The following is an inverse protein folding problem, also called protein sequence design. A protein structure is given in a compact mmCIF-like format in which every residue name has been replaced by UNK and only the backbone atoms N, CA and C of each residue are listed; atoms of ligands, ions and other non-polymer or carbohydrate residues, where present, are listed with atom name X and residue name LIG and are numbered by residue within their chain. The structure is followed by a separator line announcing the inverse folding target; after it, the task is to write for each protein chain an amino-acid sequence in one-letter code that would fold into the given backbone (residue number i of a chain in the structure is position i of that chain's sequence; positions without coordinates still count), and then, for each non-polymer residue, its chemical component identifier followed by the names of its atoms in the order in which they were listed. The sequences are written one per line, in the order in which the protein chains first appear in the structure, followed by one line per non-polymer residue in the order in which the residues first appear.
data_IF_657359883723
#
_entry.id   IF_657359883723
#
_cell.length_a   1.000
_cell.length_b   1.000
_cell.length_c   1.000
_cell.angle_alpha   90.00
_cell.angle_beta   90.00
_cell.angle_gamma   90.00
#
_symmetry.space_group_name_H-M   'P 1'
#
loop_
_entity.id
_entity.type
_entity.pdbx_description
1 polymer ?
#
# COMPACT_ATOMS: atom_id res chain seq x y z
N UNK A 1 -13.19 -2.40 -18.15
CA UNK A 1 -12.13 -1.68 -17.72
C UNK A 1 -11.31 -1.09 -18.38
N UNK A 2 -11.12 -1.04 -19.73
CA UNK A 2 -9.77 0.23 -20.39
C UNK A 2 -10.80 1.39 -20.78
N UNK A 3 -12.31 1.17 -20.27
CA UNK A 3 -12.63 2.83 -20.61
C UNK A 3 -12.64 3.14 -19.39
N UNK A 4 -12.48 2.59 -18.10
CA UNK A 4 -12.59 3.38 -16.74
C UNK A 4 -10.67 3.92 -16.60
N UNK A 5 -10.40 3.14 -16.91
CA UNK A 5 -8.81 3.34 -16.97
C UNK A 5 -8.04 4.77 -17.78
N UNK A 6 -8.91 4.76 -18.96
CA UNK A 6 -8.23 5.91 -19.60
C UNK A 6 -9.41 7.41 -18.81
N UNK A 7 -10.50 7.31 -18.09
CA UNK A 7 -11.12 7.80 -17.88
C UNK A 7 -10.74 8.61 -16.11
N UNK A 8 -9.34 7.40 -15.54
CA UNK A 8 -8.98 7.73 -14.30
C UNK A 8 -7.20 8.89 -14.96
N UNK A 9 -6.63 8.24 -15.86
CA UNK A 9 -6.02 8.80 -16.85
C UNK A 9 -6.13 9.87 -17.00
N UNK A 10 -7.25 10.33 -17.79
CA UNK A 10 -7.68 11.97 -18.59
C UNK A 10 -8.07 12.71 -17.15
N UNK A 11 -8.35 12.14 -15.50
CA UNK A 11 -8.48 13.28 -14.74
C UNK A 11 -7.53 13.77 -14.13
N UNK A 12 -6.85 12.78 -14.13
CA UNK A 12 -4.96 12.78 -13.74
C UNK A 12 -4.51 13.90 -14.72
N UNK A 13 -4.86 14.34 -16.04
CA UNK A 13 -4.44 15.07 -17.13
C UNK A 13 -4.58 16.39 -16.60
N UNK A 14 -6.35 16.70 -16.59
CA UNK A 14 -7.10 17.55 -16.53
C UNK A 14 -6.97 18.68 -15.22
N UNK A 15 -5.91 17.57 -13.96
CA UNK A 15 -5.82 18.95 -13.00
C UNK A 15 -4.29 19.81 -12.96
N UNK A 16 -4.66 20.70 -13.75
CA UNK A 16 -3.45 21.90 -14.33
C UNK A 16 -2.30 21.93 -13.39
N UNK A 17 -1.43 21.58 -13.61
CA UNK A 17 -0.31 21.73 -12.91
C UNK A 17 -0.40 22.87 -12.03
N UNK A 18 -0.67 23.13 -10.36
CA UNK A 18 0.34 24.10 -9.66
C UNK A 18 1.63 23.43 -9.32
N UNK A 19 2.60 24.11 -10.03
CA UNK A 19 4.06 23.89 -9.55
C UNK A 19 3.67 24.49 -7.49
N UNK A 20 3.44 24.30 -6.81
CA UNK A 20 3.70 24.16 -5.78
C UNK A 20 5.18 23.93 -5.47
N UNK A 21 5.89 24.64 -5.12
CA UNK A 21 7.09 24.50 -4.04
C UNK A 21 6.87 23.81 -2.89
N UNK A 22 6.75 22.57 -2.96
CA UNK A 22 5.97 21.71 -2.03
C UNK A 22 5.79 20.32 -1.57
N UNK A 23 4.55 19.64 -1.14
CA UNK A 23 4.13 18.28 -1.45
C UNK A 23 3.24 18.25 -2.28
N UNK A 24 4.13 17.13 -3.42
CA UNK A 24 2.70 17.04 -4.11
C UNK A 24 1.14 16.33 -3.93
N UNK A 25 -0.03 16.02 -4.04
CA UNK A 25 -0.62 15.47 -3.31
C UNK A 25 -1.32 15.04 -5.02
N UNK A 26 -0.84 15.16 -6.13
CA UNK A 26 -1.55 14.84 -7.36
C UNK A 26 -0.84 14.00 -8.20
N UNK A 27 -0.29 12.52 -8.21
CA UNK A 27 0.33 11.56 -8.81
C UNK A 27 -0.53 10.64 -9.37
N UNK A 28 0.69 9.54 -10.08
CA UNK A 28 0.32 8.27 -10.42
C UNK A 28 1.84 8.11 -9.92
N UNK A 29 1.54 6.43 -9.55
CA UNK A 29 2.53 5.74 -9.00
C UNK A 29 2.03 4.12 -9.42
N UNK A 30 3.75 3.47 -10.38
CA UNK A 30 3.46 1.62 -9.79
C UNK A 30 4.75 1.38 -9.71
N UNK A 31 4.77 -0.16 -8.98
CA UNK A 31 6.29 -0.77 -8.94
C UNK A 31 5.71 -1.83 -8.42
N UNK A 32 6.58 -2.19 -7.69
CA UNK A 32 6.44 -3.79 -6.66
C UNK A 32 6.55 -3.26 -5.69
N UNK A 33 5.32 -4.16 -4.85
CA UNK A 33 5.17 -4.55 -3.48
C UNK A 33 5.59 -6.22 -3.31
N UNK A 34 5.81 -6.57 -1.85
CA UNK A 34 5.81 -7.75 -1.30
C UNK A 34 5.52 -7.52 -0.09
N UNK A 35 4.32 -8.26 0.79
CA UNK A 35 3.64 -8.38 1.78
C UNK A 35 4.22 -9.51 2.70
N UNK A 36 4.61 -9.53 3.99
CA UNK A 36 5.23 -10.37 4.66
C UNK A 36 4.00 -10.70 5.81
N UNK A 37 3.62 -11.72 6.40
CA UNK A 37 2.84 -12.16 6.70
C UNK A 37 2.95 -13.71 7.74
N UNK A 38 3.51 -13.40 8.94
CA UNK A 38 3.64 -14.61 9.99
C UNK A 38 2.50 -15.53 10.28
N UNK A 39 2.79 -16.51 10.05
CA UNK A 39 1.61 -17.37 10.24
C UNK A 39 1.54 -18.34 11.45
N UNK A 40 0.70 -17.86 12.64
CA UNK A 40 0.66 -19.08 13.87
C UNK A 40 1.40 -20.94 13.27
N UNK A 41 2.25 -21.03 13.74
CA UNK A 41 2.18 -22.73 13.56
C UNK A 41 1.42 -23.28 14.55
N UNK A 42 1.50 -24.75 14.58
CA UNK A 42 0.71 -25.58 15.02
C UNK A 42 1.44 -27.02 15.74
N UNK A 43 1.74 -27.28 16.62
CA UNK A 43 1.74 -28.19 17.06
C UNK A 43 1.76 -29.80 16.00
N UNK A 44 3.09 -29.78 15.93
CA UNK A 44 3.63 -30.46 15.06
C UNK A 44 4.03 -30.47 13.49
N UNK A 45 3.41 -28.95 13.49
CA UNK A 45 3.53 -28.71 11.88
C UNK A 45 4.22 -27.59 11.76
N UNK A 46 5.07 -27.48 10.56
CA UNK A 46 5.37 -25.94 10.62
C UNK A 46 5.03 -25.42 9.11
N UNK A 47 4.08 -24.54 8.89
CA UNK A 47 3.87 -23.46 7.88
C UNK A 47 4.72 -22.30 7.47
N UNK A 48 4.98 -22.39 6.36
CA UNK A 48 6.05 -21.55 5.58
C UNK A 48 5.14 -19.93 6.16
N UNK A 49 5.53 -19.02 6.35
CA UNK A 49 5.18 -17.53 6.51
C UNK A 49 4.38 -17.03 5.23
N UNK A 50 3.68 -15.72 4.70
CA UNK A 50 3.46 -15.82 3.32
C UNK A 50 4.48 -15.00 2.90
N UNK A 51 4.75 -14.79 1.59
CA UNK A 51 5.74 -13.79 1.48
C UNK A 51 5.31 -13.18 0.05
N UNK A 52 3.95 -12.79 -0.07
CA UNK A 52 3.36 -12.59 -1.38
C UNK A 52 4.18 -11.36 -2.90
N UNK A 53 4.66 -11.50 -3.05
CA UNK A 53 5.03 -10.51 -3.63
C UNK A 53 4.21 -10.42 -5.56
N UNK A 54 4.39 -9.04 -5.59
CA UNK A 54 3.63 -8.66 -6.83
C UNK A 54 3.58 -6.86 -7.35
N UNK A 55 3.01 -6.77 -7.95
CA UNK A 55 3.12 -5.22 -8.76
C UNK A 55 1.90 -4.71 -7.71
N UNK A 56 2.01 -3.03 -7.97
CA UNK A 56 1.14 -2.38 -7.39
C UNK A 56 1.27 -1.27 -8.11
N UNK A 57 -0.36 -0.47 -8.78
CA UNK A 57 -0.18 1.04 -8.51
C UNK A 57 -1.25 1.74 -7.44
N UNK A 58 -0.36 2.89 -7.44
CA UNK A 58 -1.33 3.77 -6.73
C UNK A 58 -1.55 5.18 -7.63
N UNK A 59 -2.67 5.71 -7.18
CA UNK A 59 -2.73 7.60 -7.51
C UNK A 59 -3.22 8.37 -6.32
N UNK A 60 -3.06 9.35 -6.33
CA UNK A 60 -3.54 10.42 -5.36
C UNK A 60 -4.13 11.53 -6.59
N UNK A 61 -5.05 12.79 -5.70
CA UNK A 61 -5.30 14.17 -6.52
C UNK A 61 -6.37 14.65 -5.45
N UNK A 62 -4.92 15.73 -5.96
CA UNK A 62 -5.46 17.09 -4.90
C UNK A 62 -7.02 17.40 -5.32
N UNK A 63 -8.45 17.93 -4.66
CA UNK A 63 -9.25 18.08 -5.18
C UNK A 63 -9.67 19.47 -4.35
N UNK A 64 -8.49 19.87 -3.84
CA UNK A 64 -8.87 21.56 -3.03
C UNK A 64 -7.42 21.57 -2.55
N UNK A 65 -7.13 22.79 -1.54
CA UNK A 65 -5.78 23.25 -1.00
C UNK A 65 -5.73 22.20 0.21
N UNK A 66 -6.52 21.48 0.65
CA UNK A 66 -6.20 20.55 1.88
C UNK A 66 -6.71 19.54 1.31
N UNK A 67 -7.18 18.91 0.68
CA UNK A 67 -7.71 18.11 0.28
C UNK A 67 -7.44 17.25 -0.89
N UNK A 68 -7.37 15.52 -0.67
CA UNK A 68 -6.96 14.91 -2.02
C UNK A 68 -7.58 13.50 -1.66
N UNK A 69 -7.75 12.64 -2.79
CA UNK A 69 -8.60 11.52 -2.99
C UNK A 69 -7.72 10.83 -3.51
N UNK A 70 -7.63 9.15 -2.55
CA UNK A 70 -6.58 8.44 -3.23
C UNK A 70 -6.97 6.41 -3.41
N UNK A 71 -6.22 6.02 -4.28
CA UNK A 71 -6.26 4.61 -4.21
C UNK A 71 -5.43 3.92 -4.73
N UNK A 72 -5.09 2.67 -4.20
CA UNK A 72 -4.08 2.15 -4.87
C UNK A 72 -4.87 0.62 -4.80
N UNK A 73 -4.26 -0.36 -5.98
CA UNK A 73 -4.52 -1.52 -6.33
C UNK A 73 -2.94 -2.14 -5.97
N UNK A 74 -3.28 -3.52 -5.26
CA UNK A 74 -1.83 -4.14 -5.18
C UNK A 74 -2.50 -6.08 -5.21
N UNK A 75 -1.61 -7.26 -6.40
CA UNK A 75 -1.77 -8.02 -6.45
C UNK A 75 -0.40 -8.98 -6.62
N UNK A 76 -0.50 -9.77 -5.43
CA UNK A 76 0.99 -10.61 -5.29
C UNK A 76 0.45 -12.41 -5.17
N UNK A 77 1.65 -13.04 -5.44
CA UNK A 77 0.81 -14.34 -5.23
C UNK A 77 2.35 -14.81 -4.13
N UNK A 78 2.40 -16.49 -4.20
CA UNK A 78 2.79 -16.93 -3.35
C UNK A 78 2.80 -18.36 -3.08
N UNK A 79 3.78 -19.23 -3.07
CA UNK A 79 3.42 -20.48 -3.07
C UNK A 79 4.26 -20.74 -1.53
N UNK A 80 3.32 -21.24 -0.13
CA UNK A 80 3.10 -21.36 0.87
C UNK A 80 3.04 -23.26 1.09
N UNK A 81 4.58 -23.60 1.92
CA UNK A 81 4.52 -24.74 2.36
C UNK A 81 4.53 -25.16 3.41
N UNK A 82 3.72 -26.54 4.17
CA UNK A 82 3.51 -26.99 5.27
C UNK A 82 4.25 -28.60 4.95
N UNK A 83 5.23 -28.21 5.92
CA UNK A 83 6.57 -29.38 6.42
C UNK A 83 6.09 -30.02 7.87
N UNK A 84 6.48 -31.29 8.10
CA UNK A 84 6.31 -31.64 9.29
C UNK A 84 7.98 -32.30 9.55
N UNK A 85 8.22 -32.25 10.76
CA UNK A 85 9.57 -32.31 11.62
C UNK A 85 10.05 -34.24 11.42
N UNK A 86 8.95 -34.83 10.80
CA UNK A 86 8.80 -36.08 10.90
C UNK A 86 9.45 -36.72 9.69
N UNK A 87 8.16 -36.11 9.35
CA UNK A 87 7.78 -36.17 7.53
C UNK A 87 8.41 -35.05 6.15
N UNK A 88 9.10 -34.30 7.06
CA UNK A 88 9.59 -33.74 5.89
C UNK A 88 7.96 -32.73 4.87
N UNK A 89 8.23 -32.18 3.95
CA UNK A 89 7.45 -31.46 3.13
C UNK A 89 6.06 -32.03 2.71
N UNK A 90 4.94 -31.74 3.23
CA UNK A 90 3.84 -32.53 3.34
C UNK A 90 2.93 -32.22 1.98
N UNK A 91 3.04 -30.39 1.66
CA UNK A 91 2.26 -30.23 0.38
C UNK A 91 2.71 -28.85 0.18
N UNK A 92 1.96 -28.22 -0.38
CA UNK A 92 2.22 -26.52 -1.08
C UNK A 92 0.88 -25.97 -1.40
N UNK A 93 0.51 -24.96 -1.13
CA UNK A 93 -0.53 -24.30 -1.65
C UNK A 93 -0.27 -23.06 -2.59
N UNK A 94 -0.48 -22.26 -3.26
CA UNK A 94 -0.60 -21.35 -3.89
C UNK A 94 -1.78 -20.30 -3.43
N UNK A 95 -1.18 -19.33 -3.25
CA UNK A 95 -1.94 -18.14 -2.43
C UNK A 95 -2.13 -16.84 -3.05
N UNK A 96 -3.26 -16.68 -3.75
CA UNK A 96 -2.92 -15.08 -4.41
C UNK A 96 -3.97 -14.28 -3.47
N UNK A 97 -3.35 -13.02 -3.19
CA UNK A 97 -3.62 -11.80 -2.79
C UNK A 97 -3.87 -10.60 -3.67
N UNK A 98 -4.89 -9.59 -3.12
CA UNK A 98 -5.30 -8.68 -4.29
C UNK A 98 -6.01 -7.76 -3.47
N UNK A 99 -6.12 -6.52 -3.19
CA UNK A 99 -6.14 -5.38 -2.15
C UNK A 99 -6.36 -4.38 -3.13
N UNK A 100 -7.26 -3.91 -2.78
CA UNK A 100 -8.36 -2.61 -3.44
C UNK A 100 -8.34 -1.79 -2.10
N UNK A 101 -7.54 -0.08 -2.33
CA UNK A 101 -7.81 0.53 -1.41
C UNK A 101 -8.56 1.99 -1.79
N UNK A 102 -9.21 2.55 -1.59
CA UNK A 102 -9.66 3.82 -1.48
C UNK A 102 -9.69 5.05 -0.28
N UNK A 103 -9.59 6.34 -0.64
CA UNK A 103 -9.61 6.52 0.80
C UNK A 103 -9.48 8.39 -0.08
N UNK A 104 -9.95 8.86 0.96
CA UNK A 104 -9.75 10.53 0.96
C UNK A 104 -8.34 11.27 1.98
N UNK A 105 -8.18 12.30 1.79
CA UNK A 105 -7.14 12.74 2.99
C UNK A 105 -7.10 13.99 2.98
N UNK A 106 -6.88 14.60 4.08
CA UNK A 106 -6.56 15.98 4.47
C UNK A 106 -4.76 16.25 4.85
N UNK A 107 -4.43 17.76 4.86
CA UNK A 107 -3.35 18.01 4.96
C UNK A 107 -3.18 19.37 5.26
N UNK A 108 -2.50 19.57 6.13
CA UNK A 108 -1.59 21.43 6.29
C UNK A 108 -0.91 21.09 6.68
N UNK A 109 -0.02 22.20 6.04
CA UNK A 109 0.75 22.76 6.32
C UNK A 109 1.47 23.31 7.44
N UNK A 110 2.65 22.45 8.04
CA UNK A 110 3.21 23.12 9.30
C UNK A 110 3.93 24.38 8.85
N UNK A 111 4.89 24.10 7.86
CA UNK A 111 5.99 24.94 7.64
C UNK A 111 6.10 24.97 5.73
N UNK A 112 7.21 25.36 5.49
CA UNK A 112 7.61 25.14 4.23
C UNK A 112 8.19 24.18 3.19
N UNK A 113 8.16 22.98 4.63
CA UNK A 113 8.72 21.99 3.97
C UNK A 113 8.03 20.71 4.90
N UNK A 114 7.46 21.14 5.50
CA UNK A 114 6.24 20.07 6.15
C UNK A 114 5.12 20.27 6.43
N UNK A 115 4.04 19.19 6.58
CA UNK A 115 2.57 19.21 6.05
C UNK A 115 2.66 17.78 7.45
N UNK A 116 1.60 18.23 8.01
CA UNK A 116 0.85 16.58 8.74
C UNK A 116 -0.59 16.45 7.92
N UNK A 117 -0.52 15.20 7.70
CA UNK A 117 -1.52 13.96 7.17
C UNK A 117 -2.39 13.39 7.81
N UNK A 118 -3.76 13.59 7.43
CA UNK A 118 -4.79 12.27 8.34
C UNK A 118 -5.72 12.04 7.19
N UNK A 119 -5.86 10.61 7.13
CA UNK A 119 -6.35 9.58 6.05
C UNK A 119 -7.50 9.20 6.92
N UNK A 120 -8.58 8.74 5.52
CA UNK A 120 -9.58 7.77 6.02
C UNK A 120 -9.62 6.76 4.75
N UNK A 121 -10.00 5.54 4.92
CA UNK A 121 -9.61 4.85 3.38
C UNK A 121 -10.69 3.76 3.79
N UNK A 122 -11.08 2.83 2.64
CA UNK A 122 -11.69 1.60 2.85
C UNK A 122 -11.23 0.79 1.92
N UNK A 123 -10.50 -0.68 2.02
CA UNK A 123 -9.95 -1.70 1.62
C UNK A 123 -10.89 -2.81 1.47
N UNK A 124 -10.84 -3.43 0.49
CA UNK A 124 -11.04 -4.43 -0.18
C UNK A 124 -10.04 -5.41 -0.17
N UNK A 125 -9.87 -6.99 0.64
CA UNK A 125 -8.93 -7.83 0.45
C UNK A 125 -9.61 -9.01 0.05
N UNK A 126 -9.00 -9.58 -1.25
CA UNK A 126 -9.11 -10.86 -1.41
C UNK A 126 -8.24 -11.83 -1.72
N UNK A 127 -8.14 -13.04 -0.77
CA UNK A 127 -7.48 -13.76 -0.57
C UNK A 127 -7.55 -15.30 -1.33
N UNK A 128 -7.04 -15.70 -2.19
CA UNK A 128 -7.66 -17.00 -3.06
C UNK A 128 -6.42 -18.32 -2.06
N UNK A 129 -6.42 -18.80 -2.18
CA UNK A 129 -6.03 -20.46 -1.88
C UNK A 129 -6.30 -21.52 -2.71
N UNK A 130 -5.31 -21.86 -3.32
CA UNK A 130 -5.23 -22.71 -4.48
C UNK A 130 -4.68 -24.33 -3.97
N UNK A 131 -5.07 -25.57 -4.48
CA UNK A 131 -4.08 -26.45 -4.04
C UNK A 131 -5.38 -27.62 -3.32
N UNK A 132 -4.44 -28.62 -2.57
CA UNK A 132 -5.48 -29.53 -2.20
C UNK A 132 -6.87 -28.76 -0.67
N UNK A 133 -6.22 -27.93 -0.66
CA UNK A 133 -7.47 -27.46 0.40
C UNK A 133 -8.32 -25.75 -0.47
N UNK A 134 -8.58 -26.08 -1.31
CA UNK A 134 -9.11 -25.00 -1.79
C UNK A 134 -10.00 -23.58 -1.07
N UNK A 135 -9.86 -22.64 -1.03
CA UNK A 135 -10.61 -21.63 -0.06
C UNK A 135 -10.40 -20.34 -0.78
N UNK A 136 -11.10 -19.18 -0.19
CA UNK A 136 -11.05 -17.86 -0.77
C UNK A 136 -12.07 -17.06 1.02
N UNK A 137 -11.02 -15.57 0.53
CA UNK A 137 -11.32 -15.25 1.97
C UNK A 137 -11.40 -13.48 1.10
N UNK A 138 -12.83 -13.21 1.47
CA UNK A 138 -12.90 -11.67 1.10
C UNK A 138 -13.32 -10.60 2.53
N UNK A 139 -13.06 -9.73 2.47
CA UNK A 139 -13.29 -8.60 3.23
C UNK A 139 -12.97 -7.10 3.06
N UNK A 140 -13.76 -6.63 3.82
CA UNK A 140 -13.86 -5.24 3.82
C UNK A 140 -12.98 -4.46 5.28
N UNK A 141 -12.45 -3.32 5.12
CA UNK A 141 -12.36 -2.87 6.31
C UNK A 141 -12.18 -1.32 6.51
N UNK A 142 -11.68 -0.79 7.16
CA UNK A 142 -11.73 1.02 7.53
C UNK A 142 -10.29 0.76 8.23
N UNK A 143 -9.50 2.27 7.28
CA UNK A 143 -8.35 2.43 8.06
C UNK A 143 -8.50 3.70 8.23
N UNK A 144 -8.18 4.35 9.20
CA UNK A 144 -7.39 5.67 9.88
C UNK A 144 -5.84 5.73 9.93
N UNK A 145 -5.25 6.84 9.63
CA UNK A 145 -4.00 7.40 9.48
C UNK A 145 -3.67 8.41 9.99
N UNK A 146 -2.73 8.76 10.50
CA UNK A 146 -1.92 10.12 10.72
C UNK A 146 -0.68 10.11 10.04
N UNK A 147 0.16 11.35 10.00
CA UNK A 147 1.45 11.05 9.97
C UNK A 147 1.99 12.39 9.25
N UNK A 148 3.07 12.64 9.27
CA UNK A 148 3.80 13.82 8.72
C UNK A 148 4.42 13.79 7.01
N UNK A 149 4.63 14.35 6.43
CA UNK A 149 5.23 14.25 5.51
C UNK A 149 6.41 15.64 5.02
N UNK A 150 7.73 15.13 4.66
CA UNK A 150 8.47 16.24 5.06
C UNK A 150 9.80 16.03 4.09
N UNK A 151 10.09 17.35 3.58
CA UNK A 151 10.92 17.40 2.70
C UNK A 151 12.34 17.57 2.92
N UNK A 152 13.13 16.38 3.17
CA UNK A 152 14.58 16.39 3.60
C UNK A 152 15.87 17.19 2.48
N UNK A 153 15.20 17.60 1.42
CA UNK A 153 16.02 18.24 0.17
C UNK A 153 14.56 18.61 -0.50
N UNK A 154 15.10 19.65 -1.59
CA UNK A 154 14.22 20.21 -2.55
C UNK A 154 13.61 18.81 -3.55
N UNK A 155 14.62 17.89 -3.91
CA UNK A 155 14.50 16.71 -4.29
C UNK A 155 14.12 15.35 -3.38
N UNK A 156 14.43 15.57 -2.11
CA UNK A 156 14.14 13.76 -1.16
C UNK A 156 12.95 14.40 -0.34
N UNK A 157 11.82 13.49 -0.50
CA UNK A 157 10.80 13.83 0.27
C UNK A 157 10.49 12.14 1.24
N UNK A 158 10.15 12.50 2.54
CA UNK A 158 10.05 11.34 3.45
C UNK A 158 8.94 11.52 4.23
N UNK A 159 8.02 10.35 4.29
CA UNK A 159 6.66 10.57 5.23
C UNK A 159 7.08 9.40 6.70
N UNK A 160 6.15 9.54 7.77
CA UNK A 160 5.64 8.84 8.50
C UNK A 160 4.57 8.91 9.00
N UNK A 161 4.06 7.17 8.71
CA UNK A 161 2.60 7.31 9.39
C UNK A 161 2.03 6.30 10.56
N UNK A 162 1.42 6.68 11.30
CA UNK A 162 0.29 5.59 12.12
C UNK A 162 -1.03 5.72 11.64
N UNK A 163 -1.15 3.94 11.54
CA UNK A 163 -2.18 3.66 10.80
C UNK A 163 -3.44 3.12 11.56
N UNK A 164 -4.89 2.69 11.95
CA UNK A 164 -5.27 1.73 12.75
C UNK A 164 -6.25 1.12 11.62
N UNK A 165 -6.15 0.07 11.68
CA UNK A 165 -7.07 -0.65 10.50
C UNK A 165 -8.20 -1.60 11.31
N UNK A 166 -9.34 -1.87 11.17
CA UNK A 166 -10.28 -2.65 11.90
C UNK A 166 -11.42 -2.97 10.48
N UNK A 167 -11.79 -4.12 10.90
CA UNK A 167 -12.72 -4.39 9.76
C UNK A 167 -12.97 -6.12 9.80
N UNK A 168 -13.15 -6.99 8.60
CA UNK A 168 -13.14 -7.88 7.77
C UNK A 168 -12.02 -8.78 7.98
N UNK A 169 -10.83 -8.43 7.90
CA UNK A 169 -9.07 -8.98 7.76
C UNK A 169 -8.30 -8.56 8.66
N UNK A 170 -9.14 -7.06 9.12
CA UNK A 170 -7.95 -7.15 10.31
C UNK A 170 -9.02 -6.48 11.49
N UNK A 171 -8.71 -7.02 13.11
CA UNK A 171 -8.99 -6.87 13.74
C UNK A 171 -8.37 -5.91 14.76
N UNK A 172 -8.81 -4.77 14.71
CA UNK A 172 -8.28 -4.00 15.30
C UNK A 172 -6.75 -3.87 15.32
N UNK A 173 -5.96 -3.80 14.02
CA UNK A 173 -4.48 -3.57 14.39
C UNK A 173 -3.78 -2.10 13.76
N UNK A 174 -2.75 -2.01 14.68
CA UNK A 174 -2.01 -0.71 14.90
C UNK A 174 -0.85 -1.34 13.53
N UNK A 175 -0.52 -0.27 12.38
CA UNK A 175 0.68 -0.62 11.65
C UNK A 175 1.60 1.05 11.66
N UNK A 176 2.46 1.22 11.54
CA UNK A 176 3.42 2.59 10.89
C UNK A 176 3.58 1.99 9.34
N UNK A 177 4.12 3.33 9.14
CA UNK A 177 4.79 3.07 7.22
C UNK A 177 5.64 4.21 7.58
N UNK A 178 6.82 4.04 6.86
CA UNK A 178 7.76 5.15 6.41
C UNK A 178 8.21 5.05 5.14
N UNK A 179 8.32 6.03 4.07
CA UNK A 179 8.54 5.86 3.41
C UNK A 179 9.43 7.26 2.31
N UNK A 180 9.39 7.26 1.17
CA UNK A 180 10.69 7.93 0.71
C UNK A 180 10.53 7.85 -0.70
N UNK A 181 10.71 9.25 -0.92
CA UNK A 181 10.46 9.40 -2.79
C UNK A 181 11.94 10.82 -3.08
N UNK A 182 12.41 9.93 -4.06
CA UNK A 182 13.64 10.73 -4.96
C UNK A 182 13.29 11.19 -6.05
N UNK A 183 13.11 12.90 -6.13
CA UNK A 183 12.88 13.33 -7.39
C UNK A 183 13.59 13.10 -8.24
N UNK A 184 13.96 12.74 -9.55
CA UNK A 184 14.88 12.52 -10.42
C UNK A 184 14.97 13.59 -11.30
N UNK A 185 13.73 14.18 -11.50
CA UNK A 185 12.99 15.67 -12.22
C UNK A 185 11.79 16.14 -11.87
N UNK A 186 11.02 17.03 -12.01
CA UNK A 186 9.99 17.41 -11.42
C UNK A 186 8.80 17.04 -11.25
N UNK A 187 8.66 16.13 -12.18
CA UNK A 187 7.57 15.00 -12.43
C UNK A 187 7.92 13.37 -11.97
N UNK A 188 9.48 12.49 -12.52
CA UNK A 188 9.54 11.65 -11.98
C UNK A 188 10.11 11.68 -11.03
N UNK A 189 10.35 10.53 -10.13
CA UNK A 189 10.74 9.96 -8.74
C UNK A 189 11.04 8.83 -8.71
N UNK A 190 11.73 8.22 -7.86
CA UNK A 190 11.50 6.79 -7.27
C UNK A 190 11.09 7.14 -5.76
N UNK A 191 10.33 6.22 -5.41
CA UNK A 191 9.83 5.54 -4.24
C UNK A 191 10.09 4.47 -3.60
N UNK A 192 9.83 4.66 -2.09
CA UNK A 192 10.11 3.02 -1.41
C UNK A 192 9.54 3.66 -0.16
N UNK A 193 8.25 2.32 0.31
CA UNK A 193 7.46 2.55 1.50
C UNK A 193 7.92 0.99 2.06
N UNK A 194 7.91 0.86 3.63
CA UNK A 194 8.07 0.18 4.13
C UNK A 194 6.85 0.40 5.50
N UNK A 195 5.74 -0.66 5.87
CA UNK A 195 5.07 -0.50 6.48
C UNK A 195 5.21 -2.00 7.56
N UNK A 196 4.72 -1.73 8.77
CA UNK A 196 4.73 -2.48 9.89
C UNK A 196 4.20 -2.66 10.49
N UNK A 197 3.15 -3.64 11.60
CA UNK A 197 2.54 -3.76 12.63
C UNK A 197 2.03 -5.43 12.74
N UNK A 198 1.81 -5.61 14.01
CA UNK A 198 1.27 -6.60 14.44
C UNK A 198 2.39 -7.62 13.71
N UNK A 199 1.86 -9.26 13.13
CA UNK A 199 2.39 -10.28 12.13
C UNK A 199 2.56 -9.78 11.16
N UNK A 200 2.50 -8.89 10.16
CA UNK A 200 2.55 -8.34 9.16
C UNK A 200 3.63 -7.07 8.56
N UNK A 201 4.38 -7.43 8.00
CA UNK A 201 5.27 -6.48 7.15
C UNK A 201 5.06 -6.24 5.39
N UNK A 202 4.81 -5.17 5.09
CA UNK A 202 5.01 -4.60 3.73
C UNK A 202 6.00 -3.41 3.02
N UNK A 203 6.37 -4.45 1.87
CA UNK A 203 7.82 -3.26 1.43
C UNK A 203 7.34 -2.90 -0.02
N UNK A 204 7.65 -1.71 -0.42
CA UNK A 204 6.94 -1.41 -1.92
C UNK A 204 7.95 -0.34 -2.79
N UNK A 205 8.52 -0.71 -3.72
CA UNK A 205 9.38 0.02 -4.22
C UNK A 205 8.77 0.70 -5.78
N UNK A 206 8.81 1.64 -6.44
CA UNK A 206 8.38 2.40 -7.29
C UNK A 206 8.82 3.74 -8.15
N UNK A 207 8.04 3.83 -9.15
CA UNK A 207 8.07 5.18 -9.64
C UNK A 207 6.81 5.90 -9.62
N UNK A 208 6.84 7.17 -9.36
CA UNK A 208 5.60 8.58 -9.05
C UNK A 208 5.62 9.11 -10.29
N UNK A 209 5.26 9.53 -10.79
CA UNK A 209 5.24 10.25 -11.78
C UNK A 209 4.40 11.87 -10.78
N UNK A 210 4.57 13.32 -10.39
CA UNK A 210 3.93 13.71 -9.52
C UNK A 210 3.85 14.87 -10.30
N UNK A 211 2.21 15.73 -10.25
CA UNK A 211 2.36 16.91 -10.70
C UNK A 211 1.50 18.07 -10.09
#
# INVERSE_FOLDING_TARGET
MKKQLALALALAAASGAAFADGHSYTYLEAGFAQLDQELPGTEGFEVDDIEAGGFFVAGSAAVSPSFHVFGAYRKGDDDVGVSSPVLGEIGSSNVDMSQAVLGVGYHHGLNARTDLVAELSWLATEIDVKGDNEGAQDGDDVRAGVGVRHLIADNVEVWIKGNYTDGDVYDGAFSASVGLQYKLTPTWGLVGEAEGGGDTAMFAVGVRASF
#
